data_IF_571508393420
#
_entry.id   IF_571508393420
#
_cell.length_a   1.000
_cell.length_b   1.000
_cell.length_c   1.000
_cell.angle_alpha   90.00
_cell.angle_beta   90.00
_cell.angle_gamma   90.00
#
_symmetry.space_group_name_H-M   'P 1'
#
loop_
_entity.id
_entity.type
_entity.pdbx_description
1 polymer ?
#
# COMPACT_ATOMS: atom_id res chain seq x y z
N UNK A 1 -19.15 14.80 -10.94
CA UNK A 1 -18.46 15.80 -10.41
C UNK A 1 -17.19 14.84 -10.12
N UNK A 2 -15.82 15.49 -10.75
CA UNK A 2 -14.78 15.19 -10.48
C UNK A 2 -14.89 16.34 -8.97
N UNK A 3 -14.54 15.41 -7.86
CA UNK A 3 -13.99 15.77 -6.45
C UNK A 3 -12.68 17.03 -6.43
N UNK A 4 -11.87 17.03 -7.22
CA UNK A 4 -10.94 18.02 -7.55
C UNK A 4 -9.68 17.20 -7.07
N UNK A 5 -9.66 15.96 -6.43
CA UNK A 5 -9.01 15.05 -6.35
C UNK A 5 -8.41 14.16 -7.84
N UNK A 6 -7.32 14.17 -7.61
CA UNK A 6 -6.73 13.39 -8.98
C UNK A 6 -6.28 12.08 -8.81
N UNK A 7 -6.09 11.12 -9.74
CA UNK A 7 -6.75 9.75 -9.33
C UNK A 7 -5.86 9.24 -10.54
N UNK A 8 -4.51 8.06 -10.86
CA UNK A 8 -3.97 7.79 -11.75
C UNK A 8 -3.92 6.27 -11.39
N UNK A 9 -5.37 5.70 -11.74
CA UNK A 9 -5.62 4.50 -11.29
C UNK A 9 -6.48 3.31 -11.81
N UNK A 10 -6.41 2.13 -11.89
CA UNK A 10 -7.47 1.50 -12.92
C UNK A 10 -6.91 -0.04 -12.50
N UNK A 11 -8.14 -1.00 -12.96
CA UNK A 11 -8.26 -2.33 -13.10
C UNK A 11 -7.44 -3.25 -14.04
N UNK A 12 -6.55 -3.58 -13.72
CA UNK A 12 -5.58 -4.46 -14.33
C UNK A 12 -4.64 -3.12 -15.59
N UNK A 13 -4.06 -2.47 -14.22
CA UNK A 13 -2.97 -1.43 -14.64
C UNK A 13 -1.99 -2.69 -15.64
N UNK A 14 -1.20 -2.53 -16.50
CA UNK A 14 0.38 -2.71 -17.10
C UNK A 14 1.18 -2.32 -15.84
N UNK A 15 2.32 -3.27 -15.77
CA UNK A 15 3.33 -2.77 -15.10
C UNK A 15 3.93 -0.67 -15.66
N UNK A 16 4.03 -0.76 -16.72
CA UNK A 16 4.88 0.40 -17.19
C UNK A 16 3.73 1.68 -16.89
N UNK A 17 2.45 1.18 -16.65
CA UNK A 17 1.15 2.34 -16.76
C UNK A 17 1.34 2.17 -14.71
N UNK A 18 1.74 1.44 -14.28
CA UNK A 18 1.65 1.55 -12.52
C UNK A 18 3.32 2.14 -12.63
N UNK A 19 3.76 2.04 -12.86
CA UNK A 19 4.72 2.66 -12.63
C UNK A 19 4.84 3.99 -13.02
N UNK A 20 4.11 4.51 -14.07
CA UNK A 20 4.11 5.83 -14.35
C UNK A 20 3.50 6.63 -13.85
N UNK A 21 2.66 6.04 -12.98
CA UNK A 21 1.63 6.37 -12.01
C UNK A 21 2.48 7.02 -10.60
N UNK A 22 3.50 6.35 -10.42
CA UNK A 22 4.25 6.75 -9.60
C UNK A 22 4.95 8.42 -9.60
N UNK A 23 5.47 8.12 -11.51
CA UNK A 23 6.14 9.59 -11.77
C UNK A 23 5.41 10.92 -11.41
N UNK A 24 3.53 10.29 -11.81
CA UNK A 24 2.73 11.49 -11.98
C UNK A 24 2.80 11.69 -10.61
N UNK A 25 2.80 11.11 -9.65
CA UNK A 25 2.27 11.38 -8.13
C UNK A 25 3.60 12.37 -7.57
N UNK A 26 4.90 11.61 -8.15
CA UNK A 26 5.97 12.65 -7.53
C UNK A 26 6.25 13.94 -8.50
N UNK A 27 5.84 13.85 -9.57
CA UNK A 27 5.93 15.22 -10.36
C UNK A 27 5.04 16.61 -9.82
N UNK A 28 4.00 15.73 -9.41
CA UNK A 28 2.94 16.44 -8.16
C UNK A 28 3.62 17.20 -7.19
N UNK A 29 4.94 17.26 -6.70
CA UNK A 29 6.16 17.38 -5.73
C UNK A 29 4.95 17.48 -4.52
N UNK A 30 4.65 16.24 -3.88
CA UNK A 30 3.89 16.26 -2.40
C UNK A 30 4.68 16.81 -1.36
N UNK A 31 4.17 17.61 -0.18
CA UNK A 31 4.25 17.71 0.99
C UNK A 31 4.39 16.38 1.58
N UNK A 32 3.21 15.64 2.11
CA UNK A 32 3.40 14.01 2.17
C UNK A 32 3.11 12.66 1.59
N UNK A 33 3.23 11.93 2.08
CA UNK A 33 2.93 10.32 1.48
C UNK A 33 1.90 9.81 2.18
N UNK A 34 0.94 8.86 1.84
CA UNK A 34 0.18 7.93 2.36
C UNK A 34 0.31 6.52 1.60
N UNK A 35 1.17 6.05 2.04
CA UNK A 35 1.34 4.77 1.21
C UNK A 35 1.04 3.17 1.87
N UNK A 36 1.30 2.15 1.05
CA UNK A 36 0.85 1.01 1.54
C UNK A 36 1.73 -0.19 0.28
N UNK A 37 2.95 -0.53 1.40
CA UNK A 37 3.80 -0.83 0.45
C UNK A 37 5.40 -0.26 0.39
N UNK A 38 5.49 1.06 0.90
CA UNK A 38 6.84 1.69 0.84
C UNK A 38 6.87 1.89 -1.04
N UNK A 39 5.77 1.64 -1.91
CA UNK A 39 6.78 2.02 -3.77
C UNK A 39 7.76 3.53 -3.47
N UNK A 40 6.74 4.73 -3.39
CA UNK A 40 7.56 6.04 -3.71
C UNK A 40 8.24 6.19 -3.01
N UNK A 41 8.54 5.66 -1.53
CA UNK A 41 9.34 5.91 -0.69
C UNK A 41 10.65 5.38 -1.04
N UNK A 42 10.62 4.12 -1.10
CA UNK A 42 11.84 3.14 -1.73
C UNK A 42 12.38 3.72 -3.04
N UNK A 43 11.54 4.01 -4.11
CA UNK A 43 11.72 4.82 -5.04
C UNK A 43 12.70 6.13 -4.92
N UNK A 44 12.26 6.69 -4.54
CA UNK A 44 12.64 8.62 -4.45
C UNK A 44 14.29 7.98 -3.08
N UNK A 45 13.72 6.97 -2.23
CA UNK A 45 15.40 6.74 -1.66
C UNK A 45 16.49 6.13 -2.64
N UNK A 46 16.12 5.21 -3.49
CA UNK A 46 16.84 4.76 -4.74
C UNK A 46 17.60 5.68 -5.58
N UNK A 47 16.96 6.91 -5.77
CA UNK A 47 17.29 7.98 -6.26
C UNK A 47 18.17 9.10 -5.65
N UNK A 48 17.68 9.05 -4.69
CA UNK A 48 18.78 9.99 -3.53
C UNK A 48 17.66 11.58 -3.37
N UNK A 49 16.71 10.68 -4.12
CA UNK A 49 15.85 12.44 -3.99
C UNK A 49 14.78 12.48 -3.08
N UNK A 50 14.15 12.91 -2.49
CA UNK A 50 13.31 13.21 -1.57
C UNK A 50 12.06 14.52 -1.95
N UNK A 51 12.70 14.94 -2.85
CA UNK A 51 11.83 16.24 -2.94
C UNK A 51 11.48 17.35 -2.03
N UNK A 52 10.29 17.64 -2.40
CA UNK A 52 9.16 18.57 -0.84
C UNK A 52 8.90 17.60 0.78
N UNK A 53 9.17 16.48 0.37
CA UNK A 53 8.27 15.90 1.32
C UNK A 53 8.55 15.85 2.80
N UNK A 54 8.41 15.82 3.70
CA UNK A 54 8.56 16.30 5.12
C UNK A 54 7.81 15.17 6.28
N UNK A 55 6.98 13.98 5.38
CA UNK A 55 6.72 13.18 6.20
C UNK A 55 5.77 12.15 5.26
N UNK A 56 6.00 10.88 6.00
CA UNK A 56 5.27 9.72 5.44
C UNK A 56 4.48 9.05 6.36
N UNK A 57 3.01 8.31 5.88
CA UNK A 57 2.41 7.23 6.50
C UNK A 57 2.59 5.61 5.88
N UNK A 58 2.96 4.83 6.41
CA UNK A 58 2.89 2.93 5.87
C UNK A 58 1.72 2.68 6.20
N UNK A 59 1.15 1.80 5.87
CA UNK A 59 -0.21 1.54 6.09
C UNK A 59 -0.06 -0.18 6.44
N UNK A 60 1.22 -0.97 5.92
CA UNK A 60 1.21 -2.45 5.91
C UNK A 60 2.92 -2.80 6.59
N UNK A 61 2.57 -3.89 7.21
CA UNK A 61 3.25 -4.55 7.97
C UNK A 61 4.30 -4.82 6.91
N UNK A 62 4.80 -5.12 5.38
CA UNK A 62 5.47 -5.52 4.52
C UNK A 62 5.75 -4.35 4.23
N UNK A 63 5.34 -3.10 4.05
CA UNK A 63 6.22 -1.82 3.84
C UNK A 63 6.83 -1.36 4.38
N UNK A 64 6.42 -1.49 5.72
CA UNK A 64 7.04 -1.46 7.37
C UNK A 64 8.48 -1.84 7.05
N UNK A 65 8.24 -3.38 7.24
CA UNK A 65 9.77 -4.23 7.10
C UNK A 65 10.64 -3.74 5.76
N UNK A 66 9.88 -3.52 4.56
CA UNK A 66 10.64 -2.75 3.93
C UNK A 66 11.28 -1.16 3.98
N UNK A 67 11.07 -0.64 4.77
CA UNK A 67 11.56 0.36 5.42
C UNK A 67 12.14 0.45 6.71
N UNK A 68 12.58 -0.52 6.83
CA UNK A 68 13.72 -1.02 7.95
C UNK A 68 14.95 -1.05 7.83
N UNK A 69 15.21 -1.35 6.46
CA UNK A 69 16.01 -1.57 5.52
C UNK A 69 17.11 -0.41 5.00
N UNK A 70 16.57 1.10 5.11
CA UNK A 70 16.58 1.77 4.41
C UNK A 70 16.33 3.01 5.28
N UNK A 71 17.09 4.17 5.00
CA UNK A 71 17.03 5.45 6.28
C UNK A 71 16.62 6.27 4.95
N UNK A 72 15.05 7.22 5.09
CA UNK A 72 14.49 7.78 4.61
C UNK A 72 15.02 9.34 5.13
N UNK A 73 15.25 10.18 3.93
CA UNK A 73 15.15 11.51 4.51
C UNK A 73 14.35 12.34 5.08
N UNK A 74 13.15 12.00 5.52
CA UNK A 74 12.07 12.33 6.33
C UNK A 74 11.68 11.50 7.39
N UNK A 75 10.95 11.84 8.19
CA UNK A 75 10.07 10.81 9.52
C UNK A 75 8.61 9.79 8.91
N UNK A 76 8.48 9.05 8.86
CA UNK A 76 7.55 8.19 7.97
C UNK A 76 6.78 7.65 9.82
N UNK A 77 5.84 7.39 9.73
CA UNK A 77 5.08 7.13 10.77
C UNK A 77 4.08 5.90 10.55
N UNK A 78 4.48 4.63 11.07
CA UNK A 78 3.98 3.43 11.41
C UNK A 78 2.38 3.61 11.64
N UNK A 79 1.60 3.85 10.88
CA UNK A 79 0.18 3.29 10.89
C UNK A 79 -0.55 1.47 11.05
N UNK A 80 0.12 0.98 10.81
CA UNK A 80 -0.40 -0.10 10.41
C UNK A 80 -0.59 -0.71 11.63
N UNK A 81 1.13 -0.42 13.05
CA UNK A 81 0.50 -1.10 14.60
C UNK A 81 -0.15 0.19 15.34
N UNK A 82 -0.90 0.64 14.81
CA UNK A 82 -2.12 1.74 15.38
C UNK A 82 -3.17 0.28 16.30
N UNK A 83 -2.81 0.44 17.58
CA UNK A 83 -3.91 -0.70 18.47
C UNK A 83 -5.34 -0.96 18.32
N UNK A 84 -6.16 0.07 17.25
CA UNK A 84 -7.43 0.05 16.13
C UNK A 84 -7.31 -0.86 15.12
N UNK A 85 -6.06 -1.35 14.91
CA UNK A 85 -5.98 -1.87 13.20
C UNK A 85 -5.94 -3.29 13.71
N UNK A 86 -5.07 -3.43 14.41
CA UNK A 86 -4.86 -5.14 14.57
C UNK A 86 -5.54 -6.10 15.26
N UNK A 87 -7.02 -5.39 16.12
CA UNK A 87 -8.18 -5.75 16.30
C UNK A 87 -9.21 -6.12 15.35
N UNK A 88 -9.47 -5.45 14.30
CA UNK A 88 -10.77 -5.33 13.56
C UNK A 88 -10.51 -5.54 11.96
N UNK A 89 -9.18 -4.94 11.48
CA UNK A 89 -8.91 -5.14 9.88
C UNK A 89 -8.54 -6.16 9.26
N UNK A 90 -7.39 -6.56 10.44
CA UNK A 90 -6.24 -8.12 9.94
C UNK A 90 -6.76 -9.22 10.29
N UNK A 91 -7.29 -9.52 10.99
CA UNK A 91 -7.71 -10.71 12.20
C UNK A 91 -9.47 -11.00 11.47
N UNK A 92 -10.62 -9.78 11.46
CA UNK A 92 -11.24 -10.04 10.47
C UNK A 92 -11.75 -10.18 9.47
N UNK A 93 -11.16 -8.87 8.95
CA UNK A 93 -11.80 -8.49 7.41
C UNK A 93 -11.12 -9.45 6.54
N UNK A 94 -10.01 -9.56 6.62
CA UNK A 94 -9.02 -10.22 5.54
C UNK A 94 -9.43 -11.55 5.43
N UNK A 95 -9.80 -12.40 6.79
CA UNK A 95 -10.58 -13.84 6.68
C UNK A 95 -11.91 -13.61 6.23
N UNK A 96 -12.81 -12.56 5.81
CA UNK A 96 -14.20 -12.91 5.20
C UNK A 96 -13.95 -12.17 4.17
N UNK A 97 -12.41 -11.95 3.48
CA UNK A 97 -12.67 -11.28 1.72
C UNK A 97 -11.91 -12.53 1.40
N UNK A 98 -11.25 -13.33 1.56
CA UNK A 98 -10.16 -14.42 1.54
C UNK A 98 -11.15 -15.52 1.25
N UNK A 99 -12.07 -15.55 1.91
CA UNK A 99 -13.46 -16.80 1.84
C UNK A 99 -13.93 -16.58 0.75
N UNK A 100 -14.13 -15.07 0.98
CA UNK A 100 -15.61 -14.66 -0.59
C UNK A 100 -14.89 -14.75 -1.58
N UNK A 101 -13.69 -14.30 -1.58
CA UNK A 101 -13.15 -14.29 -3.23
C UNK A 101 -12.82 -15.83 -3.77
N UNK A 102 -12.10 -16.87 -3.04
CA UNK A 102 -11.78 -18.27 -3.15
C UNK A 102 -13.27 -18.78 -3.59
N UNK A 103 -14.56 -18.86 -2.79
CA UNK A 103 -15.48 -19.42 -3.21
C UNK A 103 -16.09 -18.38 -4.66
N UNK A 104 -16.02 -17.29 -5.00
CA UNK A 104 -16.70 -16.59 -5.97
C UNK A 104 -15.45 -17.40 -7.07
N UNK A 105 -14.09 -17.44 -7.24
CA UNK A 105 -13.10 -17.58 -8.37
C UNK A 105 -13.18 -19.35 -8.68
N UNK A 106 -13.50 -20.38 -7.40
CA UNK A 106 -13.40 -21.77 -7.58
C UNK A 106 -14.72 -22.64 -7.50
N UNK A 107 -15.99 -21.92 -7.14
CA UNK A 107 -16.81 -22.26 -6.60
C UNK A 107 -16.58 -23.24 -6.09
N UNK A 108 -15.81 -23.58 -5.34
CA UNK A 108 -15.34 -25.36 -4.10
C UNK A 108 -15.58 -24.65 -2.89
N UNK A 109 -15.73 -25.66 -1.96
CA UNK A 109 -15.78 -24.97 -0.41
C UNK A 109 -14.75 -25.98 0.02
N UNK A 110 -14.12 -25.30 0.77
CA UNK A 110 -13.47 -25.60 2.07
C UNK A 110 -13.88 -26.17 3.18
N UNK A 111 -15.03 -26.70 2.83
CA UNK A 111 -15.44 -28.17 4.34
C UNK A 111 -14.68 -29.20 4.02
N UNK A 112 -13.64 -29.88 5.12
CA UNK A 112 -13.05 -31.04 5.05
C UNK A 112 -11.90 -30.70 4.21
N UNK A 113 -11.23 -29.99 3.73
CA UNK A 113 -10.11 -29.47 3.04
C UNK A 113 -8.99 -29.26 3.84
N UNK A 114 -7.77 -30.09 3.72
CA UNK A 114 -6.53 -29.74 4.28
C UNK A 114 -6.28 -28.74 3.89
N UNK A 115 -5.91 -27.67 4.60
CA UNK A 115 -5.31 -26.41 4.18
C UNK A 115 -3.84 -25.90 4.73
N UNK A 116 -2.34 -26.72 4.70
CA UNK A 116 -1.36 -26.16 5.48
C UNK A 116 -0.55 -25.74 4.27
#
# INVERSE_FOLDING_TARGET
MERGAEACAWRNMSDADWQQSWEKAIAWQPTHLCEMGADITTLLHQRGEFGNIVAGLEATGSGVNRLGDIQPGYPIFNWDDLPVKEGLHNRHMVGLTAWHTFFQTTHLTLHEKKCW
#
